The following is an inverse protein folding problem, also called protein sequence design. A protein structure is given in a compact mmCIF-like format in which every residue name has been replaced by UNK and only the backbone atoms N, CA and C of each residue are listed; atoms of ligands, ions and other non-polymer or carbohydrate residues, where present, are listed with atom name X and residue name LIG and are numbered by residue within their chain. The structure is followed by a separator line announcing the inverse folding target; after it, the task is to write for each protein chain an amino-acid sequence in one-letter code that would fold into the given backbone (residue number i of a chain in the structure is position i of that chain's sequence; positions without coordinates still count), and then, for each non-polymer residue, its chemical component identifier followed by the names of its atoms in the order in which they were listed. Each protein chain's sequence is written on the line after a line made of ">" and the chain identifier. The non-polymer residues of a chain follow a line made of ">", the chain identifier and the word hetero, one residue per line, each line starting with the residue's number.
data_IF_497426773512
#
_entry.id   IF_497426773512
#
_cell.length_a   1.000
_cell.length_b   1.000
_cell.length_c   1.000
_cell.angle_alpha   90.00
_cell.angle_beta   90.00
_cell.angle_gamma   90.00
#
_symmetry.space_group_name_H-M   'P 1'
#
loop_
_entity.id
_entity.type
_entity.pdbx_description
1 polymer ?
#
# COMPACT_ATOMS: atom_id res chain seq x y z
N UNK A 1 22.95 -16.88 28.44
CA UNK A 1 23.02 -17.97 28.98
C UNK A 1 22.24 -18.65 30.53
N UNK A 2 21.07 -18.98 30.18
CA UNK A 2 20.66 -19.67 31.39
C UNK A 2 18.99 -18.68 31.67
N UNK A 3 18.57 -18.29 30.40
CA UNK A 3 17.39 -17.97 30.07
C UNK A 3 16.77 -18.53 29.64
N UNK A 4 17.10 -19.18 28.58
CA UNK A 4 16.62 -19.97 27.52
C UNK A 4 15.31 -20.55 28.07
N UNK A 5 14.14 -20.72 27.22
CA UNK A 5 13.42 -21.36 27.96
C UNK A 5 12.46 -22.20 26.55
N UNK A 6 11.87 -23.69 26.82
CA UNK A 6 11.44 -24.75 25.95
C UNK A 6 10.03 -24.33 26.24
N UNK A 7 9.33 -23.90 25.11
CA UNK A 7 7.69 -23.90 25.40
C UNK A 7 6.97 -24.98 24.29
N UNK A 8 6.55 -26.07 25.40
CA UNK A 8 5.30 -26.98 24.04
C UNK A 8 4.47 -26.68 23.54
N UNK A 9 4.43 -26.61 21.97
CA UNK A 9 3.57 -26.35 21.63
C UNK A 9 3.11 -27.22 20.30
N UNK A 10 1.84 -27.50 19.83
CA UNK A 10 1.26 -28.07 18.98
C UNK A 10 1.27 -27.47 17.48
N UNK A 11 1.22 -25.99 17.63
CA UNK A 11 1.36 -25.21 16.39
C UNK A 11 1.92 -23.53 17.00
N UNK A 12 2.83 -22.81 16.16
CA UNK A 12 3.43 -21.36 16.32
C UNK A 12 3.29 -20.59 14.98
N UNK A 13 2.40 -19.52 15.31
CA UNK A 13 2.11 -18.41 14.21
C UNK A 13 2.71 -17.42 14.45
N UNK A 14 3.68 -17.25 13.61
CA UNK A 14 4.56 -15.69 13.61
C UNK A 14 3.55 -14.72 12.96
N UNK A 15 2.96 -13.84 14.01
CA UNK A 15 2.13 -12.84 14.08
C UNK A 15 2.78 -11.59 13.96
N UNK A 16 4.09 -11.13 13.48
CA UNK A 16 5.11 -10.00 13.33
C UNK A 16 4.41 -8.93 12.34
N UNK A 17 3.54 -9.27 11.63
CA UNK A 17 3.32 -8.34 10.63
C UNK A 17 4.07 -8.09 9.49
N UNK A 18 3.83 -7.40 8.71
CA UNK A 18 4.64 -6.89 7.48
C UNK A 18 5.39 -5.38 7.39
N UNK A 19 6.20 -5.32 6.21
CA UNK A 19 6.78 -3.75 6.12
C UNK A 19 6.72 -3.46 4.64
N UNK A 20 5.85 -2.80 4.37
CA UNK A 20 5.60 -2.84 2.69
C UNK A 20 5.66 -3.94 1.81
N UNK A 21 5.46 -3.62 0.53
CA UNK A 21 5.17 -5.14 -0.09
C UNK A 21 6.79 -5.17 -0.80
N UNK A 22 6.79 -6.58 -1.13
CA UNK A 22 7.76 -7.02 -1.09
C UNK A 22 8.79 -6.50 -2.13
N UNK A 23 10.33 -5.99 -1.55
CA UNK A 23 11.28 -5.65 -2.70
C UNK A 23 11.83 -6.59 -4.15
N UNK A 24 10.31 -6.99 -4.51
CA UNK A 24 10.48 -7.88 -6.15
C UNK A 24 11.57 -7.13 -6.89
N UNK A 25 12.23 -7.48 -8.02
CA UNK A 25 13.12 -6.72 -9.22
C UNK A 25 11.84 -5.65 -9.73
N UNK A 26 10.80 -5.92 -9.86
CA UNK A 26 9.63 -5.55 -10.28
C UNK A 26 9.71 -3.93 -9.83
N UNK A 27 9.72 -3.76 -8.27
CA UNK A 27 10.35 -2.77 -8.07
C UNK A 27 11.26 -1.47 -8.77
N UNK A 28 12.24 -1.99 -8.49
CA UNK A 28 13.28 -1.51 -9.31
C UNK A 28 13.42 -1.41 -11.14
N UNK A 29 12.59 -2.00 -11.93
CA UNK A 29 12.57 -2.00 -12.86
C UNK A 29 11.36 -1.10 -13.69
N UNK A 30 10.68 -0.61 -12.74
CA UNK A 30 9.42 0.25 -12.36
C UNK A 30 10.18 1.37 -11.85
N UNK A 31 11.29 1.88 -11.69
CA UNK A 31 11.95 2.54 -11.16
C UNK A 31 11.14 4.01 -9.71
N UNK A 32 10.19 3.31 -9.40
CA UNK A 32 9.64 3.59 -8.12
C UNK A 32 10.43 3.72 -6.84
N UNK A 33 10.22 4.57 -6.31
CA UNK A 33 10.64 5.04 -4.58
C UNK A 33 9.75 4.63 -3.55
N UNK A 34 10.62 4.50 -2.39
CA UNK A 34 9.80 3.95 -1.44
C UNK A 34 9.86 5.44 -0.01
N UNK A 35 8.82 4.84 0.23
CA UNK A 35 8.26 6.19 1.78
C UNK A 35 9.95 5.14 2.56
N UNK A 36 9.24 6.45 4.03
CA UNK A 36 10.49 6.08 5.28
C UNK A 36 9.87 4.36 6.09
N UNK A 37 8.65 4.49 5.39
CA UNK A 37 8.22 3.15 5.98
C UNK A 37 7.91 1.98 5.10
N UNK A 38 8.71 1.88 4.06
CA UNK A 38 8.90 1.20 2.97
C UNK A 38 8.04 0.52 2.39
N UNK A 39 6.63 1.66 2.18
CA UNK A 39 5.55 1.36 0.77
C UNK A 39 5.71 2.22 -0.16
N UNK A 40 5.31 2.03 -1.54
CA UNK A 40 5.76 2.80 -2.80
C UNK A 40 4.98 4.17 -2.57
N UNK A 41 6.23 5.22 -2.47
CA UNK A 41 5.92 6.54 -2.48
C UNK A 41 4.76 6.78 -3.32
N UNK A 42 3.98 7.66 -3.33
CA UNK A 42 2.65 8.31 -4.19
C UNK A 42 2.47 9.66 -3.81
N UNK A 43 1.65 10.19 -4.49
CA UNK A 43 0.91 11.35 -4.68
C UNK A 43 -0.19 11.43 -4.42
N UNK A 44 -0.90 12.69 -4.23
CA UNK A 44 -2.39 12.96 -4.17
C UNK A 44 -3.74 12.52 -5.09
N UNK A 45 -2.71 12.19 -6.46
CA UNK A 45 -3.41 10.95 -7.56
C UNK A 45 -3.20 10.11 -7.71
N UNK A 46 -2.65 9.21 -6.54
CA UNK A 46 -2.29 7.70 -6.25
C UNK A 46 -1.26 7.43 -7.00
N UNK A 47 -0.20 8.28 -8.15
CA UNK A 47 0.65 8.22 -8.81
C UNK A 47 1.99 7.76 -8.13
N UNK A 48 2.88 7.22 -8.57
CA UNK A 48 4.63 6.74 -7.67
C UNK A 48 4.89 8.19 -8.18
N UNK A 49 6.14 8.32 -7.93
CA UNK A 49 7.26 8.92 -8.25
C UNK A 49 8.10 8.49 -9.96
N UNK A 50 7.63 7.45 -10.65
CA UNK A 50 7.37 7.09 -11.87
C UNK A 50 6.28 7.52 -12.70
N UNK A 51 6.29 8.15 -13.60
CA UNK A 51 4.93 8.61 -14.44
C UNK A 51 4.37 7.60 -15.27
N UNK A 52 2.79 7.86 -14.91
CA UNK A 52 2.10 6.68 -15.48
C UNK A 52 2.32 5.07 -14.35
N UNK A 53 2.50 5.21 -13.39
CA UNK A 53 2.35 4.13 -12.64
C UNK A 53 2.44 4.42 -11.30
N UNK A 54 0.79 3.60 -10.83
CA UNK A 54 -0.38 4.05 -10.12
C UNK A 54 -0.15 3.17 -8.80
N UNK A 55 -0.02 3.12 -7.72
CA UNK A 55 -0.62 2.86 -6.26
C UNK A 55 -1.51 2.54 -4.86
N UNK A 56 -2.43 1.56 -4.87
CA UNK A 56 -3.23 1.35 -3.84
C UNK A 56 -3.70 0.37 -2.97
N UNK A 57 -3.94 0.75 -1.82
CA UNK A 57 -3.78 -0.56 -0.85
C UNK A 57 -2.42 -0.98 -0.54
N UNK A 58 -2.55 -1.95 0.21
CA UNK A 58 -1.27 -1.74 1.19
C UNK A 58 0.10 -1.62 0.96
N UNK A 59 0.54 -1.70 -0.41
CA UNK A 59 1.66 -1.48 -1.40
C UNK A 59 1.65 0.06 -1.34
N UNK A 60 1.16 0.99 -0.67
CA UNK A 60 0.82 2.13 -0.69
C UNK A 60 0.28 2.98 0.06
N UNK A 61 -0.39 2.60 1.41
CA UNK A 61 -0.97 2.74 2.13
C UNK A 61 -0.21 2.48 3.75
N UNK A 62 0.33 0.88 3.58
CA UNK A 62 0.96 0.16 4.39
C UNK A 62 -0.32 -0.71 4.76
N UNK A 63 0.05 -1.90 5.74
CA UNK A 63 -1.15 -2.92 6.23
C UNK A 63 -2.24 -2.31 6.67
N UNK A 64 -3.62 -2.81 5.94
CA UNK A 64 -4.78 -2.06 6.40
C UNK A 64 -6.04 -2.86 5.99
N UNK A 65 -7.25 -2.86 6.42
CA UNK A 65 -8.22 -3.43 5.87
C UNK A 65 -8.58 -3.90 4.36
N UNK A 66 -9.03 -4.72 4.24
CA UNK A 66 -9.44 -5.05 2.54
C UNK A 66 -10.60 -3.44 2.04
N UNK A 67 -11.13 -3.04 3.32
CA UNK A 67 -12.21 -2.14 2.53
C UNK A 67 -11.66 -0.86 2.10
N UNK A 68 -10.44 -0.84 2.82
CA UNK A 68 -9.64 0.09 2.19
C UNK A 68 -8.98 0.13 1.01
N UNK A 69 -8.77 -1.32 0.90
CA UNK A 69 -8.02 -1.38 -0.44
C UNK A 69 -9.00 -1.47 -1.69
N UNK A 70 -10.25 -1.42 -1.21
CA UNK A 70 -10.98 -1.67 -2.34
C UNK A 70 -11.53 -0.24 -2.60
N UNK A 71 -11.69 0.47 -1.75
CA UNK A 71 -11.98 2.12 -1.70
C UNK A 71 -10.37 3.21 -2.53
N UNK A 72 -9.56 2.57 -1.97
CA UNK A 72 -8.50 3.22 -2.41
C UNK A 72 -8.50 2.65 -4.26
N UNK A 73 -8.69 1.48 -4.58
CA UNK A 73 -8.70 1.09 -5.79
C UNK A 73 -9.66 1.50 -6.73
N UNK A 74 -10.59 2.19 -6.19
CA UNK A 74 -11.61 2.58 -7.43
C UNK A 74 -11.20 4.44 -7.40
N UNK A 75 -10.61 5.04 -6.16
CA UNK A 75 -9.66 6.28 -6.31
C UNK A 75 -9.13 6.19 -7.36
N UNK A 76 -7.97 5.15 -7.07
CA UNK A 76 -6.80 5.22 -8.30
C UNK A 76 -6.79 4.72 -9.51
N UNK A 77 -8.37 4.07 -9.88
CA UNK A 77 -8.55 3.81 -11.07
C UNK A 77 -9.04 5.15 -11.61
N UNK A 78 -9.70 5.83 -10.96
CA UNK A 78 -10.15 7.35 -11.46
C UNK A 78 -9.37 8.66 -11.55
N UNK A 79 -7.96 7.91 -10.66
CA UNK A 79 -6.82 8.83 -11.48
C UNK A 79 -5.84 8.46 -12.42
N UNK A 80 -5.83 7.01 -12.49
CA UNK A 80 -5.39 6.33 -14.00
C UNK A 80 -6.38 6.84 -15.44
N UNK A 81 -7.43 6.76 -15.12
CA UNK A 81 -8.77 7.34 -16.08
C UNK A 81 -8.70 9.15 -16.71
N UNK A 82 -8.30 9.85 -15.63
CA UNK A 82 -7.70 10.98 -15.62
C UNK A 82 -6.41 10.81 -16.05
N UNK A 83 -5.26 10.60 -16.12
CA UNK A 83 -4.16 10.44 -16.59
C UNK A 83 -4.57 9.77 -18.24
N UNK A 84 -5.53 8.69 -18.36
CA UNK A 84 -5.14 8.41 -19.68
C UNK A 84 -6.12 8.94 -20.62
N UNK A 85 -7.01 10.06 -20.49
CA UNK A 85 -8.33 10.94 -20.95
C UNK A 85 -8.16 12.22 -20.88
N UNK A 86 -7.40 12.94 -19.67
CA UNK A 86 -7.83 13.69 -19.24
C UNK A 86 -9.05 14.57 -18.27
N UNK A 87 -9.96 13.42 -18.25
CA UNK A 87 -11.23 13.51 -17.40
C UNK A 87 -11.27 12.47 -16.97
N UNK A 88 -12.00 12.43 -15.69
CA UNK A 88 -12.44 10.85 -15.18
C UNK A 88 -14.68 10.93 -14.99
N UNK A 89 -15.05 10.46 -15.20
CA UNK A 89 -16.82 9.89 -14.27
C UNK A 89 -16.52 8.95 -13.19
N UNK A 90 -15.41 8.41 -12.94
CA UNK A 90 -15.45 7.32 -11.91
C UNK A 90 -15.65 7.98 -10.72
N UNK A 91 -15.98 7.45 -9.59
CA UNK A 91 -16.00 7.62 -8.11
C UNK A 91 -14.66 7.59 -8.01
N UNK A 92 -13.95 9.10 -6.77
CA UNK A 92 -12.86 8.78 -6.06
C UNK A 92 -13.45 8.79 -4.28
N UNK A 93 -13.83 7.62 -4.22
CA UNK A 93 -14.80 7.62 -2.42
C UNK A 93 -13.99 8.33 -1.31
N UNK A 94 -12.02 7.92 -1.67
CA UNK A 94 -11.29 8.38 -0.20
C UNK A 94 -9.63 9.11 -1.50
N UNK A 95 -9.43 9.89 -0.84
CA UNK A 95 -8.00 10.14 -1.05
C UNK A 95 -6.67 9.69 -0.63
N UNK A 96 -5.99 9.55 -0.84
CA UNK A 96 -4.54 9.17 -0.44
C UNK A 96 -4.16 9.12 0.59
N UNK A 97 -4.55 10.23 1.68
CA UNK A 97 -4.23 11.16 3.03
C UNK A 97 -5.33 10.19 3.89
N UNK A 98 -6.09 9.59 3.76
CA UNK A 98 -7.95 9.19 4.41
C UNK A 98 -7.11 7.90 4.90
N UNK A 99 -7.04 8.52 6.81
CA UNK A 99 -6.60 7.52 7.99
C UNK A 99 -8.09 7.06 8.40
N UNK A 100 -7.99 6.08 9.60
CA UNK A 100 -9.22 5.89 10.26
C UNK A 100 -9.33 6.93 11.32
N UNK A 101 -10.49 7.15 11.33
CA UNK A 101 -10.27 8.10 13.15
C UNK A 101 -10.03 7.60 14.21
N UNK A 102 -9.11 8.10 15.00
CA UNK A 102 -8.21 7.06 16.06
C UNK A 102 -9.54 7.77 17.05
N UNK A 103 -9.91 7.12 17.68
CA UNK A 103 -10.86 7.41 19.06
C UNK A 103 -9.78 6.90 20.44
#
# INVERSE_FOLDING_TARGET
>A
PGTEKEIPADFVFLAMGFIGPEKSPLLTQLEVELDDRGNIRRNENFETTTEGVFVCGDAGRGQSLIVWAIAEGRSAAAAVDTYLTGRTQLPAPIPPTARPMMV
#
